data_IF_750066131873
#
_entry.id   IF_750066131873
#
_cell.length_a   1.000
_cell.length_b   1.000
_cell.length_c   1.000
_cell.angle_alpha   90.00
_cell.angle_beta   90.00
_cell.angle_gamma   90.00
#
_symmetry.space_group_name_H-M   'P 1'
#
loop_
_entity.id
_entity.type
_entity.pdbx_description
1 polymer ?
#
# COMPACT_ATOMS: atom_id res chain seq x y z
N UNK A 1 -2.38 52.21 4.02
CA UNK A 1 -2.80 50.98 3.37
C UNK A 1 -1.59 49.97 2.90
N UNK A 2 -0.94 49.10 4.05
CA UNK A 2 0.24 48.53 3.29
C UNK A 2 0.00 47.11 2.88
N UNK A 3 1.06 47.10 1.66
CA UNK A 3 0.65 45.58 0.83
C UNK A 3 1.77 44.70 1.48
N UNK A 4 1.45 43.35 1.72
CA UNK A 4 2.49 41.91 2.20
C UNK A 4 2.43 41.19 1.22
N UNK A 5 2.97 40.98 0.57
CA UNK A 5 3.72 39.71 -0.40
C UNK A 5 3.34 38.12 0.05
N UNK A 6 2.51 37.87 -1.07
CA UNK A 6 2.13 36.12 -0.92
C UNK A 6 3.49 35.51 -0.94
N UNK A 7 4.06 34.66 0.40
CA UNK A 7 5.55 34.41 0.38
C UNK A 7 4.63 32.61 -0.09
N UNK A 8 5.96 32.04 -0.89
CA UNK A 8 6.06 30.81 -1.73
C UNK A 8 5.91 29.94 -0.15
N UNK A 9 4.83 29.00 0.12
CA UNK A 9 5.44 27.85 0.90
C UNK A 9 6.48 27.05 -0.38
N UNK A 10 7.38 26.68 0.70
CA UNK A 10 8.04 25.88 0.05
C UNK A 10 7.65 24.26 -0.32
N UNK A 11 7.59 23.86 -1.34
CA UNK A 11 7.82 22.45 -1.78
C UNK A 11 8.53 21.86 -0.83
N UNK A 12 8.40 21.24 -0.20
CA UNK A 12 8.91 20.24 0.63
C UNK A 12 8.56 18.97 -0.53
N UNK A 13 9.54 18.21 -0.80
CA UNK A 13 9.31 17.03 -1.09
C UNK A 13 8.46 16.06 -0.73
N UNK A 14 7.21 16.32 -1.54
CA UNK A 14 5.73 15.41 -0.71
C UNK A 14 6.23 14.31 -0.51
N UNK A 15 6.86 13.80 0.66
CA UNK A 15 7.12 12.25 1.06
C UNK A 15 5.69 11.39 0.53
N UNK A 16 6.04 10.29 -0.38
CA UNK A 16 4.91 9.79 -0.95
C UNK A 16 3.84 9.30 0.46
N UNK A 17 2.24 9.50 0.67
CA UNK A 17 1.71 9.62 1.51
C UNK A 17 2.22 7.88 2.08
N UNK A 18 2.37 7.93 3.77
CA UNK A 18 3.02 6.79 3.79
C UNK A 18 2.50 5.30 3.20
N UNK A 19 3.09 4.57 2.63
CA UNK A 19 2.74 3.72 1.65
C UNK A 19 1.93 2.40 2.34
N UNK A 20 0.87 2.52 2.93
CA UNK A 20 0.33 1.51 3.71
C UNK A 20 0.39 -0.01 3.44
N UNK A 21 0.57 -0.80 3.49
CA UNK A 21 1.00 -2.32 3.63
C UNK A 21 0.13 -3.03 2.22
N UNK A 22 -1.53 -2.31 2.06
CA UNK A 22 -2.45 -2.23 0.79
C UNK A 22 -2.10 -2.10 -0.22
N UNK A 23 -1.24 -0.58 -0.16
CA UNK A 23 -0.60 -0.38 -1.44
C UNK A 23 0.41 -1.03 -2.06
N UNK A 24 1.52 -1.98 -1.03
CA UNK A 24 2.57 -2.32 -1.49
C UNK A 24 1.62 -3.93 -2.24
N UNK A 25 0.86 -4.39 -1.56
CA UNK A 25 -0.19 -5.01 -2.23
C UNK A 25 -0.63 -5.22 -3.46
N UNK A 26 -1.14 -4.05 -3.74
CA UNK A 26 -1.77 -3.95 -5.30
C UNK A 26 -0.51 -3.53 -5.89
N UNK A 27 0.52 -2.70 -5.34
CA UNK A 27 1.80 -2.83 -6.42
C UNK A 27 2.39 -4.12 -6.63
N UNK A 28 2.23 -5.28 -5.99
CA UNK A 28 2.84 -6.58 -6.29
C UNK A 28 2.06 -7.24 -6.76
N UNK A 29 0.35 -7.14 -6.83
CA UNK A 29 -0.47 -8.13 -7.81
C UNK A 29 -0.20 -7.38 -9.04
N UNK A 30 -0.04 -6.05 -9.35
CA UNK A 30 0.13 -5.06 -10.52
C UNK A 30 1.33 -6.05 -10.92
N UNK A 31 2.51 -5.91 -10.15
CA UNK A 31 4.03 -6.76 -10.96
C UNK A 31 3.69 -8.02 -11.19
N UNK A 32 2.99 -8.68 -10.37
CA UNK A 32 2.54 -9.96 -11.28
C UNK A 32 1.26 -10.32 -11.90
N UNK A 33 0.63 -9.31 -12.86
CA UNK A 33 -0.12 -8.97 -13.80
C UNK A 33 -1.31 -9.69 -13.25
N UNK A 34 -1.90 -9.91 -11.85
CA UNK A 34 -2.75 -10.54 -11.25
C UNK A 34 -4.02 -9.48 -11.57
N UNK A 35 -5.49 -9.61 -11.49
CA UNK A 35 -5.77 -8.77 -11.23
C UNK A 35 -6.46 -9.00 -10.02
N UNK A 36 -7.01 -8.15 -9.07
CA UNK A 36 -7.19 -7.69 -7.99
C UNK A 36 -8.70 -8.83 -7.93
N UNK A 37 -9.55 -8.43 -8.88
CA UNK A 37 -10.80 -9.95 -8.42
C UNK A 37 -10.38 -11.33 -9.00
N UNK A 38 -9.30 -11.59 -9.71
CA UNK A 38 -8.73 -13.54 -9.04
C UNK A 38 -8.15 -13.21 -8.03
N UNK A 39 -7.52 -12.27 -7.76
CA UNK A 39 -6.76 -12.33 -6.44
C UNK A 39 -7.92 -12.32 -5.14
N UNK A 40 -8.85 -11.72 -5.42
CA UNK A 40 -10.35 -11.82 -4.14
C UNK A 40 -10.39 -13.04 -4.39
N UNK A 41 -10.81 -13.78 -5.19
CA UNK A 41 -11.80 -15.23 -5.49
C UNK A 41 -10.77 -16.03 -5.02
N UNK A 42 -9.31 -15.78 -5.33
CA UNK A 42 -8.87 -17.13 -4.91
C UNK A 42 -8.01 -17.32 -3.34
N UNK A 43 -8.24 -15.34 -2.53
CA UNK A 43 -8.41 -15.67 -1.64
C UNK A 43 -9.66 -15.66 -0.49
N UNK A 44 -10.75 -16.52 -1.57
CA UNK A 44 -11.93 -15.96 -0.94
C UNK A 44 -12.82 -15.11 0.22
N UNK A 45 -12.28 -14.10 -0.50
CA UNK A 45 -11.74 -12.65 0.25
C UNK A 45 -13.50 -11.96 -0.86
N UNK A 46 -14.19 -11.09 -0.43
CA UNK A 46 -15.01 -9.88 -1.05
C UNK A 46 -14.19 -8.74 -1.60
N UNK A 47 -14.26 -8.42 -2.90
CA UNK A 47 -13.43 -7.29 -4.14
C UNK A 47 -13.76 -5.97 -3.08
N UNK A 48 -14.56 -6.08 -1.98
CA UNK A 48 -14.92 -4.86 -1.33
C UNK A 48 -13.89 -5.30 0.21
N UNK A 49 -13.97 -5.95 0.74
CA UNK A 49 -12.85 -6.29 1.59
C UNK A 49 -11.31 -6.32 0.88
N UNK A 50 -10.95 -6.68 -0.13
CA UNK A 50 -9.98 -5.86 -0.80
C UNK A 50 -9.25 -5.08 -1.36
N UNK A 51 -10.76 -3.61 -1.48
CA UNK A 51 -10.37 -2.41 -1.81
C UNK A 51 -10.25 -2.00 -0.29
N UNK A 52 -10.77 -2.37 0.65
CA UNK A 52 -10.65 -1.25 2.21
C UNK A 52 -9.19 -2.28 2.10
N UNK A 53 -8.19 -3.00 2.19
CA UNK A 53 -7.03 -3.49 2.83
C UNK A 53 -5.78 -2.32 1.85
N UNK A 54 -6.82 -1.78 0.56
CA UNK A 54 -5.93 -1.46 -0.60
C UNK A 54 -5.97 0.26 0.52
N UNK A 55 -6.76 0.63 0.55
CA UNK A 55 -7.11 1.73 1.36
C UNK A 55 -6.72 2.04 3.01
N UNK A 56 -6.95 0.86 3.83
CA UNK A 56 -6.61 1.34 5.31
C UNK A 56 -5.85 0.17 5.83
N UNK A 57 -5.16 -0.54 5.00
CA UNK A 57 -4.06 -1.74 5.17
C UNK A 57 -4.22 -3.20 5.39
N UNK A 58 -3.44 -3.66 5.40
CA UNK A 58 -3.68 -5.53 5.79
C UNK A 58 -4.22 -5.40 6.82
N UNK A 59 -4.31 -6.25 7.47
CA UNK A 59 -4.76 -7.22 8.90
C UNK A 59 -3.51 -8.25 9.04
N UNK A 60 -2.77 -7.71 10.48
CA UNK A 60 -1.67 -8.77 10.51
C UNK A 60 -1.33 -10.18 10.58
N UNK A 61 -2.50 -10.91 11.06
CA UNK A 61 -3.05 -12.40 10.84
C UNK A 61 -2.91 -12.63 8.97
N UNK A 62 -3.20 -11.40 8.13
CA UNK A 62 -3.51 -11.62 6.58
C UNK A 62 -1.76 -11.53 6.18
N UNK A 63 -1.12 -10.28 7.01
CA UNK A 63 0.45 -10.14 6.17
C UNK A 63 0.93 -10.87 6.15
N UNK A 64 1.08 -11.74 7.16
CA UNK A 64 2.29 -13.05 7.23
C UNK A 64 1.86 -14.09 6.09
N UNK A 65 0.78 -14.67 6.01
CA UNK A 65 0.19 -15.43 5.01
C UNK A 65 0.27 -14.96 3.42
N UNK A 66 -0.29 -13.61 3.45
CA UNK A 66 0.23 -13.39 2.09
C UNK A 66 1.81 -12.92 1.40
N UNK A 67 2.03 -12.32 2.70
CA UNK A 67 4.02 -12.94 2.26
C UNK A 67 4.33 -13.71 2.15
N UNK A 68 4.43 -14.90 2.61
CA UNK A 68 4.39 -15.91 2.53
C UNK A 68 3.72 -17.00 1.29
N UNK A 69 2.46 -16.29 1.05
CA UNK A 69 1.89 -16.88 -0.59
C UNK A 69 2.50 -16.29 -1.60
N UNK A 70 2.96 -15.00 -1.56
CA UNK A 70 3.71 -13.99 -2.77
C UNK A 70 4.74 -13.80 -2.72
N UNK A 71 5.68 -14.93 -1.80
CA UNK A 71 6.78 -14.81 -2.21
C UNK A 71 7.51 -13.28 -1.64
N UNK A 72 7.21 -12.74 -0.81
CA UNK A 72 7.73 -11.07 -0.59
C UNK A 72 7.76 -11.51 0.60
N UNK A 73 9.01 -10.38 1.51
CA UNK A 73 9.45 -10.07 2.86
C UNK A 73 7.85 -9.17 3.75
N UNK A 74 7.76 -10.39 4.69
CA UNK A 74 6.73 -9.87 5.70
C UNK A 74 6.74 -8.03 6.14
N UNK A 75 7.58 -7.92 6.19
CA UNK A 75 8.40 -6.97 6.70
C UNK A 75 8.67 -5.56 5.64
N UNK A 76 8.99 -5.97 4.47
CA UNK A 76 8.44 -5.12 3.09
C UNK A 76 7.05 -4.74 2.92
N UNK A 77 6.14 -5.93 3.55
CA UNK A 77 4.93 -5.60 2.95
C UNK A 77 3.78 -4.85 4.04
N UNK A 78 4.62 -5.12 5.59
CA UNK A 78 4.38 -3.93 6.65
C UNK A 78 4.91 -2.85 6.56
N UNK A 79 5.95 -2.84 6.96
CA UNK A 79 6.63 -1.18 6.82
C UNK A 79 7.26 -0.42 5.35
N UNK A 80 7.74 -1.54 4.51
CA UNK A 80 7.75 -0.85 3.60
C UNK A 80 9.80 -0.54 3.11
N UNK A 81 10.06 -1.00 4.50
CA UNK A 81 11.38 -1.36 4.33
C UNK A 81 12.27 -2.73 4.08
N UNK A 82 12.59 -2.87 3.02
CA UNK A 82 13.83 -3.67 2.12
C UNK A 82 14.43 -4.19 3.45
N UNK A 83 14.55 -5.31 4.11
CA UNK A 83 15.63 -5.56 5.07
C UNK A 83 16.96 -5.42 4.47
N UNK A 84 17.55 -4.85 5.24
CA UNK A 84 18.99 -5.06 4.82
C UNK A 84 19.92 -6.07 4.65
#
# INVERSE_FOLDING_TARGET
>A
MHTRKKSPRRHTPLQPPPLHSGHRLRLVLNTYGIPPTAFAEWMHVSPQCLNNWFSRGLPMDRVEKLATTLSVSKVWLETGERGR
#
